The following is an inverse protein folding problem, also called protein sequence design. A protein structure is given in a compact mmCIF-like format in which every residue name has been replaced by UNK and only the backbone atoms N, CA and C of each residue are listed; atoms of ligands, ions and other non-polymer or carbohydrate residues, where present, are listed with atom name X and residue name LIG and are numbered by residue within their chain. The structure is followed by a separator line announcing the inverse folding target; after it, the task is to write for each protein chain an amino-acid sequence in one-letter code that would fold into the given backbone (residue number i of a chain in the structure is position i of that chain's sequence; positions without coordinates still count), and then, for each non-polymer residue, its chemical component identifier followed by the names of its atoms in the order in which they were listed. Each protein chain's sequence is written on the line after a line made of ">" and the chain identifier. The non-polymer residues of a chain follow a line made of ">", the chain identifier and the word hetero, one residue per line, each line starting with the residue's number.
data_IF_750099337841
#
_entry.id   IF_750099337841
#
_cell.length_a   1.000
_cell.length_b   1.000
_cell.length_c   1.000
_cell.angle_alpha   90.00
_cell.angle_beta   90.00
_cell.angle_gamma   90.00
#
_symmetry.space_group_name_H-M   'P 1'
#
loop_
_entity.id
_entity.type
_entity.pdbx_description
1 polymer ?
#
# COMPACT_ATOMS: atom_id res chain seq x y z
N UNK A 1 15.88 -6.90 16.97
CA UNK A 1 16.71 -8.18 17.78
C UNK A 1 16.44 -10.01 17.12
N UNK A 2 17.28 -10.57 17.35
CA UNK A 2 17.11 -11.45 16.97
C UNK A 2 17.02 -12.99 18.18
N UNK A 3 16.31 -13.44 18.39
CA UNK A 3 17.32 -14.83 19.60
C UNK A 3 16.95 -16.29 18.85
N UNK A 4 17.46 -17.32 19.60
CA UNK A 4 16.88 -18.93 19.28
C UNK A 4 16.08 -19.17 20.99
N UNK A 5 15.82 -20.19 20.33
CA UNK A 5 14.86 -21.35 21.90
C UNK A 5 14.77 -22.34 21.27
N UNK A 6 15.27 -23.16 21.59
CA UNK A 6 14.90 -24.67 21.19
C UNK A 6 14.97 -25.30 19.83
N UNK A 7 16.14 -24.16 19.04
CA UNK A 7 16.87 -24.80 17.43
C UNK A 7 15.84 -23.68 16.79
N UNK A 8 14.72 -23.13 17.08
CA UNK A 8 13.76 -21.58 16.44
C UNK A 8 14.35 -20.55 16.56
N UNK A 9 15.24 -20.18 15.20
CA UNK A 9 15.47 -18.31 15.31
C UNK A 9 13.99 -17.96 15.06
N UNK A 10 13.50 -16.53 16.04
CA UNK A 10 12.85 -15.72 15.90
C UNK A 10 13.46 -14.46 16.08
N UNK A 11 12.37 -13.46 15.52
CA UNK A 11 12.82 -12.47 15.32
C UNK A 11 11.78 -11.02 15.70
N UNK A 12 12.28 -10.41 16.79
CA UNK A 12 11.66 -9.29 17.44
C UNK A 12 11.66 -7.81 16.96
N UNK A 13 10.75 -6.66 16.32
CA UNK A 13 11.11 -5.24 16.78
C UNK A 13 10.62 -4.93 17.89
N UNK A 14 11.06 -4.31 18.53
CA UNK A 14 10.83 -3.44 19.46
C UNK A 14 10.58 -1.92 19.19
N UNK A 15 9.26 -1.38 19.27
CA UNK A 15 9.49 0.12 19.04
C UNK A 15 8.30 1.04 20.00
N UNK A 16 9.38 2.06 20.15
CA UNK A 16 9.41 3.21 21.30
C UNK A 16 7.89 3.67 20.95
N UNK A 17 6.96 3.78 22.19
CA UNK A 17 6.25 5.06 22.11
C UNK A 17 6.16 6.08 22.91
N UNK A 18 5.04 6.77 22.55
CA UNK A 18 5.12 7.98 24.08
C UNK A 18 3.37 8.35 24.21
N UNK A 19 2.63 7.62 23.52
CA UNK A 19 1.07 7.25 23.77
C UNK A 19 0.68 6.35 23.77
N UNK A 20 0.80 5.26 25.28
CA UNK A 20 0.52 4.63 25.60
C UNK A 20 -0.98 3.83 25.37
N UNK A 21 -2.20 4.73 24.44
CA UNK A 21 -3.11 4.69 24.47
C UNK A 21 -3.37 4.15 22.77
N UNK A 22 -1.72 3.84 22.10
CA UNK A 22 -1.78 3.06 20.61
C UNK A 22 -1.34 1.70 21.15
N UNK A 23 -0.91 0.94 22.28
CA UNK A 23 -0.77 -0.17 22.49
C UNK A 23 -1.94 -1.20 22.57
N UNK A 24 -1.47 -2.47 22.61
CA UNK A 24 -0.40 -3.03 21.77
C UNK A 24 -0.49 -2.38 20.21
N UNK A 25 0.79 -2.92 19.91
CA UNK A 25 0.97 -2.28 18.18
C UNK A 25 1.03 -3.85 17.35
N UNK A 26 0.23 -4.08 16.75
CA UNK A 26 0.03 -4.73 15.81
C UNK A 26 1.14 -5.37 14.97
N UNK A 27 1.58 -6.36 14.50
CA UNK A 27 2.49 -6.41 14.16
C UNK A 27 2.89 -6.02 12.06
N UNK A 28 2.11 -5.31 11.44
CA UNK A 28 1.78 -4.59 10.72
C UNK A 28 2.85 -3.25 10.75
N UNK A 29 2.94 -3.09 11.97
CA UNK A 29 3.66 -1.58 12.18
C UNK A 29 4.90 -1.42 11.68
N UNK A 30 5.49 -2.61 11.47
CA UNK A 30 6.75 -2.80 10.79
C UNK A 30 6.56 -3.40 9.22
N UNK A 31 7.60 -3.14 8.42
CA UNK A 31 7.39 -3.44 7.15
C UNK A 31 7.85 -5.46 6.66
N UNK A 32 8.33 -5.68 7.78
CA UNK A 32 8.91 -7.06 8.10
C UNK A 32 7.79 -7.99 8.40
N UNK A 33 7.59 -9.00 7.45
CA UNK A 33 6.55 -9.84 7.70
C UNK A 33 7.03 -10.80 9.00
N UNK A 34 8.23 -11.39 9.26
CA UNK A 34 8.97 -11.95 10.07
C UNK A 34 9.64 -11.65 11.36
N UNK A 35 8.94 -10.83 11.17
CA UNK A 35 9.04 -9.86 13.04
C UNK A 35 7.43 -10.07 13.56
N UNK A 36 8.25 -10.34 15.03
CA UNK A 36 6.84 -9.53 15.80
C UNK A 36 7.33 -8.75 16.44
N UNK A 37 6.30 -7.50 16.82
CA UNK A 37 6.73 -6.05 16.90
C UNK A 37 6.38 -6.04 18.61
N UNK A 38 6.77 -5.40 19.44
CA UNK A 38 6.42 -4.95 20.62
C UNK A 38 6.54 -3.64 20.94
N UNK A 39 5.65 -3.29 20.86
CA UNK A 39 5.73 -1.60 21.73
C UNK A 39 5.51 -1.65 22.90
N UNK A 40 6.45 -0.28 23.49
CA UNK A 40 6.93 -0.44 24.63
C UNK A 40 6.37 0.95 25.27
N UNK A 41 5.96 1.56 26.07
CA UNK A 41 5.64 2.77 26.55
C UNK A 41 6.85 3.48 26.79
N UNK A 42 7.89 4.29 26.43
CA UNK A 42 8.57 5.08 26.86
C UNK A 42 8.55 6.08 28.12
N UNK A 43 7.18 6.77 28.39
CA UNK A 43 7.43 7.72 29.09
C UNK A 43 7.43 7.44 31.18
N UNK A 44 7.23 5.91 31.03
CA UNK A 44 7.54 5.72 32.33
C UNK A 44 9.06 5.54 32.46
N UNK A 45 8.95 5.25 34.00
CA UNK A 45 10.16 4.62 34.38
C UNK A 45 11.42 3.44 33.52
N UNK A 46 12.63 3.44 33.58
CA UNK A 46 13.07 2.42 33.08
C UNK A 46 13.03 0.73 34.01
N UNK A 47 12.34 0.56 34.87
CA UNK A 47 12.19 -0.37 35.73
C UNK A 47 10.67 -0.90 35.27
N UNK A 48 9.61 -0.09 34.74
CA UNK A 48 8.56 -0.75 34.59
C UNK A 48 8.61 -1.15 33.04
N UNK A 49 9.66 -0.36 32.05
CA UNK A 49 10.28 -0.65 30.74
C UNK A 49 10.75 -2.40 30.45
N UNK A 50 11.50 -2.37 31.65
CA UNK A 50 11.94 -3.72 31.73
C UNK A 50 10.98 -5.13 32.00
N UNK A 51 10.20 -4.34 32.82
CA UNK A 51 9.09 -5.72 33.35
C UNK A 51 7.72 -5.55 32.13
N UNK A 52 8.00 -4.55 30.94
CA UNK A 52 6.95 -4.74 30.34
C UNK A 52 7.76 -5.39 29.22
N UNK A 53 8.92 -5.54 28.70
CA UNK A 53 9.81 -6.33 27.96
C UNK A 53 10.11 -7.80 28.83
N UNK A 54 9.91 -8.02 29.35
CA UNK A 54 10.25 -9.15 30.03
C UNK A 54 8.53 -9.83 29.97
N UNK A 55 7.97 -9.14 30.19
CA UNK A 55 6.17 -9.56 29.97
C UNK A 55 6.04 -9.92 28.42
N UNK A 56 6.58 -9.14 27.67
CA UNK A 56 6.03 -9.37 26.27
C UNK A 56 7.25 -9.97 25.67
N UNK A 57 8.49 -10.66 26.09
CA UNK A 57 9.34 -11.83 25.44
C UNK A 57 9.32 -13.01 26.15
N UNK A 58 9.53 -13.81 25.88
CA UNK A 58 9.66 -15.93 26.44
C UNK A 58 10.43 -15.39 27.15
N UNK A 59 10.39 -15.95 28.43
CA UNK A 59 11.10 -16.35 29.78
C UNK A 59 12.36 -16.72 29.45
N UNK A 60 12.36 -17.53 28.38
CA UNK A 60 14.04 -17.92 28.54
C UNK A 60 15.38 -16.05 28.06
N UNK A 61 14.62 -15.29 27.53
CA UNK A 61 14.87 -14.05 26.95
C UNK A 61 15.03 -13.28 28.33
N UNK A 62 15.88 -13.08 29.31
CA UNK A 62 15.56 -11.69 30.06
C UNK A 62 16.53 -10.21 29.82
N UNK A 63 15.78 -9.49 30.11
CA UNK A 63 15.45 -8.03 29.89
C UNK A 63 16.08 -7.41 31.40
N UNK A 64 17.15 -6.65 31.11
CA UNK A 64 17.65 -6.07 32.64
C UNK A 64 18.19 -4.77 32.62
N UNK A 65 17.91 -3.74 33.15
CA UNK A 65 19.12 -2.66 33.42
C UNK A 65 20.25 -2.63 34.36
N UNK A 66 21.61 -3.03 33.87
CA UNK A 66 22.40 -2.78 34.13
C UNK A 66 22.78 -1.33 35.18
N UNK A 67 22.43 -0.19 34.70
CA UNK A 67 22.76 1.14 35.06
C UNK A 67 22.25 1.88 33.99
N UNK A 68 21.65 3.28 34.71
CA UNK A 68 21.61 4.52 33.79
C UNK A 68 20.70 4.25 33.19
N UNK A 69 20.80 4.46 31.58
CA UNK A 69 19.61 4.07 30.42
C UNK A 69 20.17 2.84 29.20
N UNK A 70 20.82 1.93 29.85
CA UNK A 70 21.26 0.64 29.80
C UNK A 70 19.64 -0.43 29.56
N UNK A 71 19.41 -0.58 28.61
CA UNK A 71 18.63 -1.83 28.58
C UNK A 71 19.56 -3.08 28.12
N UNK A 72 19.84 -3.66 28.76
CA UNK A 72 20.56 -5.72 28.77
C UNK A 72 19.81 -6.58 28.25
N UNK A 73 19.62 -7.35 27.25
CA UNK A 73 19.20 -8.96 26.89
C UNK A 73 20.04 -9.96 27.01
N UNK A 74 20.33 -10.90 27.53
CA UNK A 74 20.87 -12.21 28.00
C UNK A 74 19.52 -13.03 27.98
N UNK A 75 20.81 -14.15 27.28
CA UNK A 75 19.95 -15.59 26.74
C UNK A 75 19.97 -16.12 28.78
N UNK A 76 19.22 -17.54 28.70
CA UNK A 76 19.31 -18.47 29.77
C UNK A 76 20.94 -18.88 30.20
N UNK A 77 22.27 -18.69 29.96
CA UNK A 77 23.52 -18.62 30.37
C UNK A 77 23.46 -20.07 30.24
N UNK A 78 24.27 -20.77 31.34
CA UNK A 78 24.53 -22.01 31.34
C UNK A 78 23.73 -23.46 30.68
N UNK A 79 22.59 -22.96 31.02
CA UNK A 79 21.49 -23.75 30.12
C UNK A 79 21.74 -23.80 28.53
N UNK A 80 22.26 -23.28 27.89
CA UNK A 80 22.20 -23.03 26.68
C UNK A 80 20.77 -23.91 26.06
N UNK A 81 20.06 -23.01 26.27
CA UNK A 81 18.24 -23.57 25.48
C UNK A 81 18.20 -22.07 25.05
N UNK A 82 18.58 -20.97 25.09
CA UNK A 82 18.36 -19.64 24.30
C UNK A 82 20.04 -19.10 23.54
N UNK A 83 19.61 -18.07 22.89
CA UNK A 83 20.51 -17.57 22.24
C UNK A 83 20.23 -16.01 21.88
N UNK A 84 20.85 -15.33 22.30
CA UNK A 84 20.53 -13.58 21.82
C UNK A 84 21.41 -13.70 20.42
N UNK A 85 20.96 -14.08 19.20
CA UNK A 85 21.75 -13.96 18.23
C UNK A 85 22.12 -12.83 17.26
N UNK A 86 21.45 -11.79 18.06
CA UNK A 86 21.45 -10.47 17.67
C UNK A 86 21.09 -9.18 17.97
N UNK A 87 21.70 -8.37 18.23
CA UNK A 87 20.66 -6.70 18.42
C UNK A 87 21.12 -5.87 17.85
N UNK A 88 20.32 -5.13 17.30
CA UNK A 88 20.31 -3.70 16.79
C UNK A 88 19.73 -2.93 17.26
N UNK A 89 19.77 -1.25 16.87
CA UNK A 89 19.00 -0.58 17.34
C UNK A 89 19.11 1.05 16.30
N UNK A 90 17.69 1.59 15.51
CA UNK A 90 18.06 2.35 15.15
C UNK A 90 17.03 3.35 15.53
N UNK A 91 18.01 4.48 15.66
CA UNK A 91 17.77 5.71 16.22
C UNK A 91 17.66 6.94 15.18
N UNK A 92 16.41 7.57 15.24
CA UNK A 92 16.31 8.83 14.48
C UNK A 92 16.98 10.10 14.88
N UNK A 93 18.16 10.85 14.52
CA UNK A 93 18.70 12.19 15.17
C UNK A 93 17.57 12.96 14.87
N UNK A 94 17.25 14.23 16.68
CA UNK A 94 16.41 15.02 16.89
C UNK A 94 17.44 16.01 16.69
N UNK A 95 18.69 16.13 17.02
CA UNK A 95 19.52 16.88 16.53
C UNK A 95 20.22 16.80 15.50
N UNK A 96 20.38 18.58 14.84
CA UNK A 96 21.97 17.88 13.55
C UNK A 96 22.59 18.12 13.73
N UNK A 97 23.28 18.25 14.60
CA UNK A 97 24.74 17.77 14.89
C UNK A 97 24.54 17.23 16.50
N UNK A 98 26.09 16.03 16.91
CA UNK A 98 26.10 15.60 17.89
C UNK A 98 25.37 14.21 18.02
N UNK A 99 24.67 13.64 17.24
CA UNK A 99 24.14 12.68 17.26
C UNK A 99 24.37 11.53 16.11
N UNK A 100 25.52 11.64 15.33
CA UNK A 100 26.04 11.00 14.20
C UNK A 100 26.27 11.23 13.18
N UNK A 101 26.16 10.79 12.02
CA UNK A 101 26.50 11.30 10.72
C UNK A 101 25.04 11.80 10.36
N UNK A 102 23.78 10.62 11.08
CA UNK A 102 22.71 11.08 10.35
C UNK A 102 22.20 12.60 10.04
N UNK A 103 21.12 12.83 9.54
CA UNK A 103 20.91 14.23 9.40
C UNK A 103 18.89 14.20 9.00
N UNK A 104 18.31 14.77 10.14
CA UNK A 104 16.99 15.33 9.41
C UNK A 104 16.44 16.12 8.47
N UNK A 105 17.43 15.91 7.14
CA UNK A 105 17.45 16.57 6.34
C UNK A 105 15.55 17.27 5.72
N UNK A 106 14.51 15.95 5.88
CA UNK A 106 12.99 16.12 5.85
C UNK A 106 12.54 15.92 6.75
N UNK A 107 11.80 16.67 7.71
CA UNK A 107 10.65 17.00 8.32
C UNK A 107 9.42 16.65 8.15
N UNK A 108 8.59 16.11 8.99
CA UNK A 108 7.13 16.36 9.36
C UNK A 108 6.03 17.43 9.31
N UNK A 109 5.90 17.62 8.08
CA UNK A 109 5.03 18.78 8.11
C UNK A 109 5.67 20.48 8.25
N UNK A 110 4.41 21.47 8.15
CA UNK A 110 4.97 23.09 8.48
C UNK A 110 5.30 23.29 10.10
N UNK A 111 4.99 22.73 10.86
CA UNK A 111 5.79 22.51 12.22
C UNK A 111 7.10 21.93 12.07
N UNK A 112 7.60 21.45 11.50
CA UNK A 112 8.93 21.12 11.26
C UNK A 112 9.39 20.28 12.10
N UNK A 113 8.62 19.13 12.39
CA UNK A 113 8.67 17.89 13.58
C UNK A 113 9.71 16.97 12.53
N UNK A 114 10.57 15.66 13.72
CA UNK A 114 10.95 15.18 13.13
C UNK A 114 10.57 13.81 12.64
N UNK A 115 10.73 13.25 11.60
CA UNK A 115 9.99 12.03 11.11
C UNK A 115 10.90 11.31 11.65
N UNK A 116 10.18 10.56 12.49
CA UNK A 116 10.71 8.52 13.34
C UNK A 116 10.08 7.67 12.94
N UNK A 117 9.25 8.00 12.04
CA UNK A 117 7.83 6.48 11.72
C UNK A 117 7.06 6.17 13.59
N UNK A 118 7.25 7.87 14.20
CA UNK A 118 6.27 7.37 15.31
C UNK A 118 4.56 6.54 15.08
N UNK A 119 4.32 5.92 15.62
CA UNK A 119 2.97 5.09 15.97
C UNK A 119 2.00 6.09 16.76
N UNK A 120 2.68 7.33 17.62
CA UNK A 120 1.39 8.16 18.24
C UNK A 120 0.08 8.63 17.71
N UNK A 121 -0.33 8.62 18.76
CA UNK A 121 -1.75 9.42 17.51
C UNK A 121 -2.36 8.82 16.22
N UNK A 122 -2.13 9.50 15.38
CA UNK A 122 -3.12 8.49 14.08
C UNK A 122 -1.36 8.14 13.16
N UNK A 123 -0.06 8.11 14.10
CA UNK A 123 0.90 8.16 13.44
C UNK A 123 1.29 8.39 12.30
N UNK A 124 2.88 8.73 11.80
CA UNK A 124 3.65 9.81 10.93
C UNK A 124 3.50 9.56 9.27
N UNK A 125 3.39 8.37 9.39
CA UNK A 125 3.10 7.53 8.03
C UNK A 125 2.11 7.85 7.74
N UNK A 126 1.07 8.03 7.83
CA UNK A 126 -0.39 8.22 7.53
C UNK A 126 -0.26 9.70 6.46
N UNK A 127 -0.28 10.08 5.04
CA UNK A 127 -0.34 11.65 5.12
C UNK A 127 0.94 12.19 4.95
N UNK A 128 2.41 11.19 4.80
CA UNK A 128 3.82 12.00 5.07
C UNK A 128 3.86 12.19 3.52
N UNK A 129 3.64 11.87 2.82
CA UNK A 129 3.75 12.31 1.24
C UNK A 129 3.51 13.64 0.84
N UNK A 130 1.96 14.69 1.38
CA UNK A 130 1.44 16.01 1.46
C UNK A 130 2.44 16.35 1.85
N UNK A 131 2.82 16.49 3.60
CA UNK A 131 3.32 17.18 4.18
C UNK A 131 5.23 16.75 4.58
N UNK A 132 5.77 16.04 3.94
CA UNK A 132 7.27 16.12 3.40
C UNK A 132 7.42 17.26 3.46
N UNK A 133 8.53 18.12 4.53
CA UNK A 133 9.34 19.31 3.69
C UNK A 133 10.56 19.22 4.32
N UNK A 134 11.42 20.07 3.68
CA UNK A 134 13.20 20.16 4.01
C UNK A 134 13.18 20.83 5.30
N UNK A 135 14.05 20.47 6.03
CA UNK A 135 14.48 20.95 7.22
C UNK A 135 14.55 22.42 6.94
N UNK A 136 14.06 23.95 7.36
CA UNK A 136 14.37 24.57 7.71
C UNK A 136 15.76 25.16 8.32
N UNK A 137 15.90 24.93 8.96
CA UNK A 137 17.20 24.59 9.78
C UNK A 137 18.62 24.85 8.68
N UNK A 138 18.29 23.42 8.04
CA UNK A 138 19.51 23.20 7.01
C UNK A 138 19.56 24.01 5.54
N UNK A 139 18.68 24.29 5.22
CA UNK A 139 17.97 25.77 4.64
C UNK A 139 18.95 26.88 4.64
N UNK A 140 18.56 27.21 6.36
CA UNK A 140 19.78 28.45 6.75
C UNK A 140 20.87 28.47 6.60
N UNK A 141 21.50 27.57 7.60
CA UNK A 141 23.04 26.85 7.91
C UNK A 141 23.14 25.75 6.84
N UNK A 142 23.37 25.66 5.52
CA UNK A 142 23.97 24.39 4.92
C UNK A 142 25.24 23.93 5.24
N UNK A 143 25.85 24.58 5.96
CA UNK A 143 27.27 23.77 6.83
C UNK A 143 26.74 22.58 7.54
N UNK A 144 25.55 22.37 8.05
CA UNK A 144 24.53 21.28 8.78
C UNK A 144 24.63 20.17 7.66
N UNK A 145 25.01 20.15 6.23
CA UNK A 145 25.42 19.38 5.33
C UNK A 145 26.60 18.72 5.72
N UNK A 146 27.74 19.22 5.99
CA UNK A 146 28.86 18.50 6.19
C UNK A 146 29.02 18.81 7.68
N UNK A 147 29.37 19.45 8.92
CA UNK A 147 29.75 19.68 10.26
C UNK A 147 28.61 18.35 10.65
N UNK A 148 28.87 17.59 11.83
CA UNK A 148 28.05 16.75 12.28
C UNK A 148 28.55 16.60 13.83
N UNK A 149 29.74 17.03 14.49
CA UNK A 149 30.36 17.00 15.67
C UNK A 149 30.36 18.22 15.98
N UNK A 150 30.19 18.95 17.13
CA UNK A 150 30.87 20.08 17.67
C UNK A 150 31.64 20.16 18.77
N UNK A 151 32.19 18.65 19.18
CA UNK A 151 32.81 18.12 20.06
C UNK A 151 33.38 16.75 19.88
N UNK A 152 34.66 16.63 19.51
CA UNK A 152 35.61 17.26 18.49
C UNK A 152 34.76 18.24 17.54
N UNK A 153 35.18 19.15 17.30
CA UNK A 153 34.62 20.15 15.62
C UNK A 153 34.90 19.11 14.51
N UNK A 154 33.99 18.95 13.89
CA UNK A 154 34.42 18.54 12.72
C UNK A 154 35.40 18.65 11.54
N UNK A 155 36.03 18.10 11.29
CA UNK A 155 37.46 18.52 10.19
C UNK A 155 36.83 19.27 8.96
N UNK A 156 37.38 20.13 8.19
CA UNK A 156 37.29 21.47 7.35
C UNK A 156 37.96 20.41 6.29
N UNK A 157 36.88 19.54 6.05
CA UNK A 157 36.95 18.37 5.20
C UNK A 157 36.70 17.31 4.71
N UNK A 158 36.15 16.69 6.04
CA UNK A 158 35.19 15.48 6.57
C UNK A 158 34.55 15.32 5.58
N UNK A 159 34.02 14.45 4.51
CA UNK A 159 33.20 13.83 3.95
C UNK A 159 32.27 12.82 4.11
N UNK A 160 32.42 12.10 5.78
CA UNK A 160 31.88 11.20 5.76
C UNK A 160 30.47 11.42 6.56
N UNK A 161 29.69 12.61 6.49
CA UNK A 161 28.32 12.60 6.36
C UNK A 161 27.89 13.01 5.11
N UNK A 162 28.32 13.37 3.73
CA UNK A 162 28.03 13.71 2.52
C UNK A 162 27.67 12.27 2.25
N UNK A 163 28.87 11.80 2.65
CA UNK A 163 29.12 9.97 1.52
C UNK A 163 27.99 9.42 2.48
N UNK A 164 27.29 9.14 3.77
CA UNK A 164 26.38 8.46 4.35
C UNK A 164 24.93 8.84 3.99
N UNK A 165 25.00 10.06 3.65
CA UNK A 165 23.73 10.45 3.18
C UNK A 165 23.69 9.97 2.15
N UNK A 166 24.59 9.93 0.95
CA UNK A 166 24.80 9.38 -0.22
C UNK A 166 24.14 7.96 -0.60
N UNK A 167 24.65 7.22 0.80
CA UNK A 167 24.87 5.72 0.46
C UNK A 167 23.48 5.32 1.60
N UNK A 168 22.68 6.21 2.61
CA UNK A 168 21.59 5.97 2.70
C UNK A 168 20.57 6.33 1.74
N UNK A 169 20.48 6.94 0.60
CA UNK A 169 20.03 7.35 -0.43
C UNK A 169 19.88 6.30 -1.42
N UNK A 170 21.15 6.01 -2.38
CA UNK A 170 20.89 4.98 -3.30
C UNK A 170 21.28 3.62 -2.70
N UNK A 171 22.09 3.21 -1.99
CA UNK A 171 23.01 2.19 -1.30
C UNK A 171 21.86 1.19 -0.65
N UNK A 172 21.73 2.05 0.64
CA UNK A 172 20.80 0.94 1.74
C UNK A 172 19.80 0.53 1.38
N UNK A 173 19.63 -0.70 1.47
CA UNK A 173 18.52 -1.94 1.15
C UNK A 173 17.44 -0.62 2.60
N UNK A 174 15.91 -1.20 1.67
CA UNK A 174 14.86 -1.22 2.76
C UNK A 174 13.92 -1.80 2.51
N UNK A 175 13.10 -2.69 3.53
CA UNK A 175 11.91 -3.14 3.28
C UNK A 175 10.89 -2.26 2.88
N UNK A 176 9.97 -3.04 1.92
CA UNK A 176 8.81 -1.65 1.71
C UNK A 176 7.51 -2.66 1.83
N UNK A 177 6.51 -1.97 2.41
CA UNK A 177 5.26 -2.61 2.42
C UNK A 177 4.33 -3.14 1.49
N UNK A 178 3.98 -4.27 1.25
CA UNK A 178 3.15 -4.62 0.41
C UNK A 178 1.57 -4.07 -0.19
N UNK A 179 1.54 -3.78 1.22
CA UNK A 179 0.06 -2.47 0.66
C UNK A 179 0.19 -1.47 -0.38
N UNK A 180 1.75 -1.29 -1.43
CA UNK A 180 1.93 -0.77 -2.51
C UNK A 180 1.82 -1.49 -3.62
N UNK A 181 1.18 -2.51 -3.42
CA UNK A 181 1.39 -3.89 -4.14
C UNK A 181 2.39 -4.55 -4.75
N UNK A 182 3.65 -4.38 -4.53
CA UNK A 182 4.95 -4.65 -4.79
C UNK A 182 5.38 -5.67 -4.15
N UNK A 183 6.04 -6.74 -4.56
CA UNK A 183 5.88 -7.87 -3.20
C UNK A 183 4.65 -8.52 -2.55
N UNK A 184 4.85 -9.45 -1.91
CA UNK A 184 3.71 -10.10 -0.95
C UNK A 184 3.62 -10.26 0.47
N UNK A 185 2.03 -10.34 1.11
CA UNK A 185 3.08 -9.79 3.01
C UNK A 185 3.84 -10.44 3.29
N UNK A 186 4.03 -12.26 2.41
CA UNK A 186 5.37 -13.08 3.02
C UNK A 186 6.75 -12.57 2.78
N UNK A 187 6.66 -12.22 1.27
CA UNK A 187 8.33 -11.87 0.99
C UNK A 187 7.66 -10.04 0.37
N UNK A 188 7.80 -9.36 1.04
CA UNK A 188 7.71 -7.99 0.86
C UNK A 188 8.82 -7.33 0.02
N UNK A 189 8.88 -6.27 -0.62
CA UNK A 189 10.02 -5.89 -1.86
C UNK A 189 10.88 -5.49 -0.72
N UNK A 190 12.30 -5.60 -1.25
CA UNK A 190 13.52 -5.21 -0.53
C UNK A 190 14.57 -4.60 -1.54
N UNK A 191 14.96 -3.72 -1.31
CA UNK A 191 15.94 -2.73 -2.47
C UNK A 191 16.01 -1.15 -1.51
N UNK A 192 16.98 -0.28 -2.55
CA UNK A 192 17.09 0.80 -2.42
C UNK A 192 16.29 1.92 -3.07
N UNK A 193 15.77 3.11 -2.69
CA UNK A 193 14.89 3.72 -3.04
C UNK A 193 14.81 4.04 -4.96
N UNK A 194 15.91 3.83 -4.92
CA UNK A 194 15.78 4.33 -7.18
C UNK A 194 15.12 2.61 -7.04
N UNK A 195 16.10 1.56 -7.21
CA UNK A 195 14.91 0.04 -7.55
C UNK A 195 14.08 0.26 -7.11
N UNK A 196 13.73 0.54 -5.83
CA UNK A 196 11.88 0.47 -5.53
C UNK A 196 11.14 1.69 -6.68
N UNK A 197 11.58 2.60 -6.65
CA UNK A 197 11.03 3.63 -7.81
C UNK A 197 10.69 3.20 -9.15
N UNK A 198 11.61 2.68 -9.96
CA UNK A 198 11.72 1.70 -11.42
C UNK A 198 10.76 0.99 -11.05
N UNK A 199 10.01 0.08 -9.97
CA UNK A 199 10.07 -0.82 -9.39
C UNK A 199 8.02 -0.48 -9.96
N UNK A 200 7.71 0.55 -9.43
CA UNK A 200 7.03 1.26 -9.06
C UNK A 200 6.02 1.59 -10.27
N UNK A 201 7.38 2.70 -11.08
CA UNK A 201 6.74 2.94 -12.49
C UNK A 201 6.54 1.48 -13.66
N UNK A 202 7.15 0.29 -13.50
CA UNK A 202 6.99 -0.66 -14.12
C UNK A 202 5.36 -1.16 -13.61
N UNK A 203 5.31 -1.76 -12.13
CA UNK A 203 4.25 -2.00 -11.82
C UNK A 203 3.09 -1.20 -12.08
N UNK A 204 2.48 0.31 -12.38
CA UNK A 204 1.94 1.06 -12.88
C UNK A 204 1.60 1.13 -14.53
N UNK A 205 3.00 1.03 -14.83
CA UNK A 205 2.69 0.79 -16.30
C UNK A 205 2.22 -0.29 -16.84
N UNK A 206 2.76 -1.42 -16.20
CA UNK A 206 1.63 -2.59 -16.77
C UNK A 206 -0.01 -2.78 -16.33
N UNK A 207 -0.15 -2.36 -15.09
CA UNK A 207 -1.30 -2.39 -14.59
C UNK A 207 -2.56 -1.22 -15.49
N UNK A 208 -1.71 -0.31 -15.76
CA UNK A 208 -2.34 0.77 -17.04
C UNK A 208 -2.37 -0.01 -18.19
N UNK A 209 -1.33 -1.26 -18.55
CA UNK A 209 -1.80 -1.59 -20.29
C UNK A 209 -2.68 -2.84 -20.24
N UNK A 210 -3.00 -3.64 -18.90
CA UNK A 210 -4.18 -4.36 -18.43
C UNK A 210 -5.04 -3.76 -18.85
N UNK A 211 -5.36 -2.87 -18.16
CA UNK A 211 -6.91 -1.97 -17.75
C UNK A 211 -7.41 -1.49 -19.03
N UNK A 212 -6.60 -1.29 -20.18
CA UNK A 212 -6.00 -0.65 -21.50
C UNK A 212 -7.05 -1.93 -22.34
N UNK A 213 -6.15 -2.85 -22.24
CA UNK A 213 -6.45 -4.23 -23.24
C UNK A 213 -7.83 -4.34 -22.47
N UNK A 214 -8.36 -4.37 -21.05
CA UNK A 214 -9.48 -5.31 -20.57
C UNK A 214 -10.98 -4.07 -21.13
N UNK A 215 -10.49 -2.47 -21.09
CA UNK A 215 -11.59 -1.71 -21.98
C UNK A 215 -11.53 -1.78 -23.08
N UNK A 216 -10.87 -1.89 -23.99
CA UNK A 216 -10.91 -2.67 -25.55
C UNK A 216 -11.21 -3.91 -25.54
N UNK A 217 -11.36 -4.59 -24.79
CA UNK A 217 -12.45 -6.18 -24.69
C UNK A 217 -13.61 -5.88 -24.59
N UNK A 218 -13.60 -5.34 -23.48
CA UNK A 218 -15.19 -4.71 -22.75
C UNK A 218 -15.93 -4.41 -24.20
N UNK A 219 -15.30 -3.17 -24.80
CA UNK A 219 -15.87 -2.55 -25.95
C UNK A 219 -16.17 -3.37 -26.84
N UNK A 220 -15.53 -4.58 -27.23
CA UNK A 220 -16.02 -5.47 -28.38
C UNK A 220 -16.54 -6.63 -27.96
N UNK A 221 -17.29 -6.24 -26.64
CA UNK A 221 -18.07 -7.05 -26.07
C UNK A 221 -19.55 -6.71 -26.36
N UNK A 222 -19.35 -5.38 -25.46
CA UNK A 222 -20.57 -4.45 -26.25
C UNK A 222 -20.91 -3.92 -27.02
N UNK A 223 -20.02 -3.52 -28.02
CA UNK A 223 -20.23 -3.18 -29.40
C UNK A 223 -21.09 -4.69 -30.06
N UNK A 224 -20.82 -5.59 -29.93
CA UNK A 224 -20.99 -6.92 -30.50
C UNK A 224 -22.52 -7.32 -30.22
N UNK A 225 -22.90 -6.91 -28.75
CA UNK A 225 -24.12 -7.41 -28.07
C UNK A 225 -24.86 -6.32 -28.77
N UNK A 226 -24.74 -4.91 -28.47
CA UNK A 226 -25.29 -3.65 -28.83
C UNK A 226 -25.72 -4.39 -30.41
N UNK A 227 -25.05 -4.70 -31.74
CA UNK A 227 -25.25 -5.29 -32.76
C UNK A 227 -26.40 -6.55 -32.83
N UNK A 228 -26.11 -7.31 -31.78
CA UNK A 228 -27.00 -8.49 -31.95
C UNK A 228 -28.75 -7.96 -31.03
N UNK A 229 -28.64 -7.05 -30.22
CA UNK A 229 -29.67 -6.30 -29.74
C UNK A 229 -30.62 -5.51 -31.08
N UNK A 230 -29.88 -4.95 -31.75
CA UNK A 230 -30.50 -3.70 -32.80
C UNK A 230 -30.76 -5.22 -34.25
N UNK A 231 -29.85 -6.09 -34.14
CA UNK A 231 -30.37 -7.49 -35.11
C UNK A 231 -31.45 -8.16 -34.80
N UNK A 232 -31.88 -8.32 -33.21
CA UNK A 232 -33.13 -8.70 -33.01
C UNK A 232 -34.59 -8.04 -32.48
N UNK A 233 -33.79 -6.89 -32.15
CA UNK A 233 -35.00 -5.72 -31.87
C UNK A 233 -35.65 -4.47 -33.16
N UNK A 234 -34.52 -4.87 -34.06
CA UNK A 234 -34.38 -3.88 -34.83
C UNK A 234 -35.96 -4.23 -35.99
N UNK A 235 -36.63 -3.57 -36.43
CA UNK A 235 -37.64 -4.30 -37.25
C UNK A 235 -37.26 -3.55 -38.92
N UNK A 236 -36.95 -4.79 -39.62
CA UNK A 236 -36.85 -4.51 -40.93
C UNK A 236 -37.45 -4.28 -42.01
N UNK A 237 -37.44 -2.76 -42.45
CA UNK A 237 -38.48 -2.09 -43.03
C UNK A 237 -38.79 -2.83 -44.37
N UNK A 238 -38.16 -3.34 -45.10
CA UNK A 238 -38.23 -4.16 -46.68
C UNK A 238 -39.51 -5.34 -45.97
N UNK A 239 -38.83 -6.19 -44.62
CA UNK A 239 -39.72 -7.23 -44.34
C UNK A 239 -40.79 -6.65 -43.97
N UNK A 240 -41.07 -5.87 -42.98
CA UNK A 240 -42.84 -5.25 -42.63
C UNK A 240 -43.18 -4.84 -43.90
N UNK A 241 -42.73 -4.07 -45.26
CA UNK A 241 -43.20 -3.55 -46.05
C UNK A 241 -43.46 -4.64 -46.79
N UNK A 242 -42.70 -5.60 -47.70
CA UNK A 242 -43.87 -6.79 -47.74
C UNK A 242 -44.42 -7.45 -47.24
N UNK A 243 -44.54 -8.31 -45.77
CA UNK A 243 -45.65 -8.44 -44.99
C UNK A 243 -46.52 -7.63 -45.42
N UNK A 244 -46.63 -6.46 -44.99
CA UNK A 244 -47.65 -5.35 -45.46
C UNK A 244 -48.56 -5.33 -46.42
N UNK A 245 -47.71 -5.74 -47.53
CA UNK A 245 -48.06 -6.01 -49.29
C UNK A 245 -49.17 -7.20 -49.19
N UNK A 246 -48.45 -7.97 -48.72
CA UNK A 246 -48.88 -9.44 -48.54
C UNK A 246 -50.22 -9.46 -48.37
N UNK A 247 -50.40 -8.55 -47.15
CA UNK A 247 -51.56 -8.65 -45.33
C UNK A 247 -52.80 -7.58 -46.62
N UNK A 248 -52.41 -6.70 -47.09
CA UNK A 248 -52.75 -5.76 -48.21
C UNK A 248 -53.64 -6.59 -49.33
N UNK A 249 -52.72 -7.52 -50.17
CA UNK A 249 -53.17 -8.18 -51.19
C UNK A 249 -53.76 -9.19 -50.78
N UNK A 250 -53.80 -10.08 -49.74
CA UNK A 250 -54.65 -10.86 -49.20
C UNK A 250 -56.05 -10.20 -48.80
N UNK A 251 -56.43 -8.87 -47.72
CA UNK A 251 -56.96 -8.07 -47.70
C UNK A 251 -58.01 -7.64 -48.59
N UNK A 252 -57.43 -7.20 -50.13
CA UNK A 252 -57.86 -6.86 -50.99
C UNK A 252 -58.84 -8.44 -51.81
N UNK A 253 -57.81 -9.37 -52.46
CA UNK A 253 -58.42 -10.62 -52.62
C UNK A 253 -60.07 -11.19 -51.44
N UNK A 254 -60.03 -10.75 -50.35
CA UNK A 254 -60.82 -11.39 -49.07
C UNK A 254 -62.07 -10.52 -49.78
N UNK A 255 -61.42 -8.93 -49.85
CA UNK A 255 -62.82 -8.02 -50.17
C UNK A 255 -63.29 -8.45 -51.35
N UNK A 256 -62.50 -8.58 -52.28
CA UNK A 256 -63.43 -9.18 -53.67
C UNK A 256 -64.08 -10.31 -53.73
N UNK A 257 -64.00 -11.26 -52.66
CA UNK A 257 -64.23 -12.87 -52.64
C UNK A 257 -65.95 -11.95 -51.76
N UNK A 258 -65.74 -11.41 -50.89
CA UNK A 258 -66.84 -10.77 -49.69
C UNK A 258 -67.95 -9.98 -51.13
N UNK A 259 -67.44 -9.31 -52.18
CA UNK A 259 -68.16 -8.61 -52.68
C UNK A 259 -68.63 -9.54 -54.04
N UNK A 260 -68.01 -10.38 -54.35
CA UNK A 260 -68.90 -11.84 -55.26
C UNK A 260 -69.61 -12.54 -54.58
N UNK A 261 -69.90 -12.44 -53.39
CA UNK A 261 -70.86 -13.62 -52.52
C UNK A 261 -71.38 -12.71 -52.23
N UNK A 262 -71.77 -10.83 -52.11
CA UNK A 262 -72.61 -10.37 -51.66
C UNK A 262 -73.64 -10.12 -53.27
N UNK A 263 -72.69 -10.18 -54.37
CA UNK A 263 -73.44 -10.18 -55.31
C UNK A 263 -74.40 -11.35 -56.33
N UNK A 264 -73.64 -12.53 -55.56
CA UNK A 264 -74.66 -14.10 -55.76
C UNK A 264 -75.69 -14.24 -54.79
N UNK A 265 -75.54 -13.18 -53.46
CA UNK A 265 -76.53 -13.46 -53.05
C UNK A 265 -77.50 -11.81 -53.40
N UNK A 266 -77.33 -11.33 -54.14
CA UNK A 266 -78.05 -10.12 -54.43
C UNK A 266 -78.65 -11.21 -55.65
N UNK A 267 -78.15 -11.84 -56.90
CA UNK A 267 -78.91 -12.53 -57.88
C UNK A 267 -79.88 -13.48 -57.14
N UNK A 268 -79.07 -13.88 -55.79
CA UNK A 268 -80.30 -14.89 -55.84
C UNK A 268 -81.62 -14.59 -54.53
N UNK A 269 -81.71 -13.49 -53.95
CA UNK A 269 -82.52 -12.31 -53.69
C UNK A 269 -83.37 -12.24 -54.66
N UNK A 270 -83.02 -11.77 -56.44
CA UNK A 270 -83.70 -10.90 -57.49
C UNK A 270 -84.31 -11.99 -57.96
N UNK A 271 -83.73 -13.37 -58.46
CA UNK A 271 -84.08 -14.43 -58.99
C UNK A 271 -85.26 -15.14 -57.87
N UNK A 272 -85.07 -14.75 -56.65
CA UNK A 272 -86.81 -14.96 -56.04
C UNK A 272 -87.76 -14.40 -55.85
N UNK A 273 -88.00 -13.10 -57.25
CA UNK A 273 -89.25 -12.25 -57.24
C UNK A 273 -89.56 -12.33 -58.20
#
# INVERSE_FOLDING_TARGET
>A
MSYTIGGVTSNVTIVKVQDPSVLPLPNTATNNPNDTVIGVDWTQPIGDIVNDLNAALPAAVVVSNPAGSVLRFVDDGAAATSDINSLSKTVTPTALTDQGLGLALFVDGNAQTTYSNSQDGIGQKLGIAQRIRINQSVVTDSSLLITYSTSPLTDGGDASRPLDLIERLNGASRTYSASVGIGSTTAPYVGSIDNFARRVVDFQATQAANAKNAVSTDKIVKDTLQTRYDESTGVDIDTELASLLVLETAYSANARVLTTIRELMNIMLNIGR
#
